data_IF_194110532286
#
_entry.id   IF_194110532286
#
_cell.length_a   1.000
_cell.length_b   1.000
_cell.length_c   1.000
_cell.angle_alpha   90.00
_cell.angle_beta   90.00
_cell.angle_gamma   90.00
#
_symmetry.space_group_name_H-M   'P 1'
#
loop_
_entity.id
_entity.type
_entity.pdbx_description
1 polymer ?
#
# COMPACT_ATOMS: atom_id res chain seq x y z
N UNK A 1 59.32 38.20 -23.05
CA UNK A 1 60.69 37.75 -22.58
C UNK A 1 60.61 37.49 -21.15
N UNK A 2 60.53 35.76 -20.86
CA UNK A 2 60.91 35.13 -19.38
C UNK A 2 60.40 35.56 -18.34
N UNK A 3 59.17 34.21 -17.49
CA UNK A 3 59.76 33.64 -16.95
C UNK A 3 59.89 34.37 -15.29
N UNK A 4 59.32 33.60 -14.07
CA UNK A 4 59.12 32.14 -13.61
C UNK A 4 58.50 32.34 -12.31
N UNK A 5 57.56 31.42 -11.81
CA UNK A 5 57.51 30.63 -10.46
C UNK A 5 58.55 31.07 -9.61
N UNK A 6 58.23 30.58 -8.33
CA UNK A 6 58.13 29.32 -7.69
C UNK A 6 58.34 29.53 -6.14
N UNK A 7 57.50 28.54 -5.31
CA UNK A 7 56.83 27.69 -4.29
C UNK A 7 58.22 28.26 -3.05
N UNK A 8 58.04 27.60 -2.08
CA UNK A 8 58.89 27.60 -0.83
C UNK A 8 58.91 27.92 0.57
N UNK A 9 58.26 27.07 1.17
CA UNK A 9 58.59 26.28 2.38
C UNK A 9 59.41 26.41 3.65
N UNK A 10 58.17 26.20 4.82
CA UNK A 10 58.31 25.60 6.08
C UNK A 10 59.40 25.93 6.79
N UNK A 11 59.48 26.30 7.92
CA UNK A 11 60.26 25.64 9.12
C UNK A 11 60.39 26.71 10.61
N UNK A 12 60.27 25.95 11.58
CA UNK A 12 60.86 26.44 12.58
C UNK A 12 61.01 27.78 13.31
N UNK A 13 60.44 28.10 15.04
CA UNK A 13 60.23 26.45 16.06
C UNK A 13 60.02 27.79 16.90
N UNK A 14 60.12 26.74 18.24
CA UNK A 14 60.44 26.96 19.27
C UNK A 14 59.89 27.64 20.13
N UNK A 15 59.78 26.99 21.94
CA UNK A 15 60.19 27.75 23.42
C UNK A 15 58.56 27.80 24.00
N UNK A 16 58.42 27.32 24.87
CA UNK A 16 59.49 26.79 26.31
C UNK A 16 58.54 26.31 27.27
N UNK A 17 59.26 25.29 27.86
CA UNK A 17 58.87 24.65 29.41
C UNK A 17 58.63 25.59 30.42
N UNK A 18 58.24 25.26 31.11
CA UNK A 18 58.38 24.69 32.78
C UNK A 18 57.15 24.32 33.47
N UNK A 19 57.23 23.35 34.64
CA UNK A 19 58.09 22.72 35.38
C UNK A 19 57.44 21.70 36.21
N UNK A 20 58.17 20.37 36.83
CA UNK A 20 58.41 19.75 37.58
C UNK A 20 57.17 19.04 38.32
N UNK A 21 57.20 17.93 39.04
CA UNK A 21 56.76 16.52 39.67
C UNK A 21 56.16 16.83 41.11
N UNK A 22 54.53 15.97 40.93
CA UNK A 22 55.12 15.11 42.52
C UNK A 22 53.11 14.46 41.82
N UNK A 23 53.73 12.98 41.67
CA UNK A 23 53.65 12.01 42.87
C UNK A 23 52.06 11.08 42.56
N UNK A 24 52.76 9.53 42.48
CA UNK A 24 50.77 8.98 42.66
C UNK A 24 50.35 7.90 41.77
N UNK A 25 50.90 6.64 41.56
CA UNK A 25 50.49 5.00 41.12
C UNK A 25 48.97 5.05 40.73
N UNK A 26 49.05 4.41 39.48
CA UNK A 26 48.44 3.63 39.40
C UNK A 26 47.41 3.11 38.07
N UNK A 27 48.21 1.90 37.24
CA UNK A 27 47.54 1.45 36.63
C UNK A 27 46.61 1.64 35.35
N UNK A 28 47.34 1.20 33.93
CA UNK A 28 47.01 0.30 32.90
C UNK A 28 45.74 0.17 32.89
N UNK A 29 45.24 1.12 31.14
CA UNK A 29 44.34 0.23 30.27
C UNK A 29 45.41 0.31 28.79
N UNK A 30 45.43 -0.83 28.43
CA UNK A 30 45.43 -0.85 26.69
C UNK A 30 45.00 0.27 25.30
N UNK A 31 45.56 0.71 24.09
CA UNK A 31 45.66 1.48 23.50
C UNK A 31 44.15 1.12 22.29
N UNK A 32 43.14 1.96 21.71
CA UNK A 32 42.60 2.12 20.79
C UNK A 32 43.83 2.27 19.67
N UNK A 33 43.30 1.16 18.92
CA UNK A 33 43.36 1.10 17.24
C UNK A 33 42.44 1.24 16.12
N UNK A 34 41.99 2.38 16.00
CA UNK A 34 41.15 2.21 14.45
C UNK A 34 42.06 1.73 13.19
N UNK A 35 41.45 0.83 12.55
CA UNK A 35 40.86 1.35 11.54
C UNK A 35 40.83 -0.41 10.11
N UNK A 36 39.53 -0.33 9.71
CA UNK A 36 39.22 -0.96 8.28
C UNK A 36 39.12 -2.43 7.66
N UNK A 37 38.28 -2.90 7.53
CA UNK A 37 38.10 -3.41 6.70
C UNK A 37 38.10 -5.58 7.13
N UNK A 38 36.90 -5.68 5.62
CA UNK A 38 36.90 -7.05 6.13
C UNK A 38 35.24 -7.82 6.39
N UNK A 39 34.68 -7.03 4.89
CA UNK A 39 33.52 -7.83 4.35
C UNK A 39 33.80 -9.40 4.18
N UNK A 40 32.45 -10.24 5.14
CA UNK A 40 31.56 -11.47 4.40
C UNK A 40 30.86 -12.05 5.58
N UNK A 41 29.70 -11.57 5.41
CA UNK A 41 28.97 -12.10 6.22
C UNK A 41 27.55 -11.93 5.55
N UNK A 42 27.09 -11.98 4.89
CA UNK A 42 25.47 -12.50 4.11
C UNK A 42 24.50 -11.61 4.17
N UNK A 43 25.07 -10.44 3.50
CA UNK A 43 23.71 -9.88 3.26
C UNK A 43 22.40 -10.31 2.95
N UNK A 44 21.99 -11.34 3.24
CA UNK A 44 21.02 -12.14 2.99
C UNK A 44 19.64 -10.81 2.98
N UNK A 45 19.67 -10.12 2.17
CA UNK A 45 18.30 -9.25 1.83
C UNK A 45 16.99 -9.80 3.04
N UNK A 46 16.61 -9.73 4.51
CA UNK A 46 15.77 -10.04 4.86
C UNK A 46 14.21 -9.54 4.58
N UNK A 47 13.68 -10.46 3.63
CA UNK A 47 12.31 -9.97 3.35
C UNK A 47 11.39 -9.94 4.24
N UNK A 48 11.22 -8.36 5.08
CA UNK A 48 10.09 -7.91 5.89
C UNK A 48 8.98 -8.44 5.96
N UNK A 49 8.40 -8.57 6.41
CA UNK A 49 6.61 -8.36 6.96
C UNK A 49 6.47 -7.12 6.50
N UNK A 50 4.94 -7.10 5.80
CA UNK A 50 4.25 -5.85 5.67
C UNK A 50 4.51 -4.31 6.59
N UNK A 51 4.94 -3.02 6.83
CA UNK A 51 4.90 -2.21 7.65
C UNK A 51 3.12 -1.80 7.94
N UNK A 52 3.34 -1.86 9.51
CA UNK A 52 1.73 -1.37 9.99
C UNK A 52 0.93 -0.43 9.16
N UNK A 53 1.79 0.76 8.68
CA UNK A 53 1.01 1.97 7.96
C UNK A 53 0.32 1.31 6.65
N UNK A 54 1.37 0.48 6.19
CA UNK A 54 0.54 -0.11 4.90
C UNK A 54 -0.23 -1.19 4.70
N UNK A 55 -0.14 -2.10 5.99
CA UNK A 55 -1.46 -2.84 6.04
C UNK A 55 -2.58 -1.94 6.67
N UNK A 56 -2.81 -1.24 7.47
CA UNK A 56 -3.98 -0.14 7.57
C UNK A 56 -4.26 0.81 6.55
N UNK A 57 -3.46 0.52 5.53
CA UNK A 57 -3.66 1.50 4.13
C UNK A 57 -4.43 0.83 3.52
N UNK A 58 -4.20 -0.54 3.09
CA UNK A 58 -4.40 -1.80 2.71
C UNK A 58 -6.34 -2.06 3.38
N UNK A 59 -6.30 -2.29 4.36
CA UNK A 59 -7.53 -2.57 5.14
C UNK A 59 -8.50 -1.16 5.50
N UNK A 60 -7.90 -0.31 5.04
CA UNK A 60 -9.36 1.13 4.65
C UNK A 60 -9.66 1.03 3.53
N UNK A 61 -8.63 1.05 2.48
CA UNK A 61 -8.72 1.12 0.88
C UNK A 61 -9.98 -0.30 0.59
N UNK A 62 -9.77 -1.25 0.91
CA UNK A 62 -10.49 -2.26 1.05
C UNK A 62 -11.62 -2.42 1.61
N UNK A 63 -11.20 -2.19 2.67
CA UNK A 63 -13.27 -1.71 3.23
C UNK A 63 -14.18 -0.69 2.59
N UNK A 64 -13.45 0.17 2.29
CA UNK A 64 -14.08 1.47 1.51
C UNK A 64 -14.36 0.93 -0.20
N UNK A 65 -13.61 -0.31 -0.50
CA UNK A 65 -14.10 -0.34 -1.79
C UNK A 65 -15.53 -1.79 -1.59
N UNK A 66 -15.66 -2.26 -0.66
CA UNK A 66 -16.74 -3.07 -0.22
C UNK A 66 -17.75 -2.17 0.05
N UNK A 67 -17.77 -1.03 0.79
CA UNK A 67 -18.88 -0.23 1.25
C UNK A 67 -19.40 0.44 -0.21
N UNK A 68 -18.56 1.22 -1.36
CA UNK A 68 -19.24 1.37 -2.16
C UNK A 68 -19.46 0.07 -3.64
N UNK A 69 -19.16 -1.23 -3.37
CA UNK A 69 -19.58 -2.19 -4.37
C UNK A 69 -21.07 -2.16 -3.30
N UNK A 70 -21.08 -2.49 -2.37
CA UNK A 70 -22.44 -2.91 -1.58
C UNK A 70 -23.88 -2.06 -1.91
N UNK A 71 -23.18 -0.49 -1.34
CA UNK A 71 -24.01 0.42 -1.39
C UNK A 71 -24.64 0.88 -3.06
N UNK A 72 -23.75 0.39 -4.47
CA UNK A 72 -24.21 0.33 -5.04
C UNK A 72 -24.71 -0.73 -5.52
N UNK A 73 -24.20 -1.87 -5.42
CA UNK A 73 -25.57 -3.20 -5.72
C UNK A 73 -26.78 -2.94 -5.00
N UNK A 74 -26.92 -2.59 -3.76
CA UNK A 74 -28.36 -2.08 -3.03
C UNK A 74 -28.70 -1.14 -3.96
N UNK A 75 -28.17 0.02 -4.49
CA UNK A 75 -28.58 0.90 -5.27
C UNK A 75 -29.30 0.32 -6.93
N UNK A 76 -28.58 -0.78 -7.22
CA UNK A 76 -29.18 -1.37 -8.38
C UNK A 76 -29.97 -1.95 -8.64
N UNK A 77 -29.88 -2.76 -7.45
CA UNK A 77 -31.28 -4.00 -6.93
C UNK A 77 -32.48 -3.05 -6.64
N UNK A 78 -32.53 -1.65 -5.95
CA UNK A 78 -33.77 -1.43 -5.94
C UNK A 78 -34.59 -0.48 -6.99
N UNK A 79 -33.09 0.62 -7.37
CA UNK A 79 -33.61 1.96 -8.28
C UNK A 79 -33.05 1.38 -10.09
N UNK A 80 -32.58 0.27 -9.98
CA UNK A 80 -31.65 0.60 -11.01
C UNK A 80 -31.49 1.51 -11.80
N UNK A 81 -30.14 2.08 -11.11
CA UNK A 81 -29.19 3.47 -11.77
C UNK A 81 -28.69 2.79 -12.52
N UNK A 82 -28.13 3.50 -13.59
CA UNK A 82 -27.45 3.36 -14.52
C UNK A 82 -25.62 3.91 -14.35
N UNK A 83 -26.09 4.74 -13.55
CA UNK A 83 -24.55 5.99 -13.04
C UNK A 83 -24.01 4.58 -11.71
N UNK A 84 -24.42 3.74 -11.23
CA UNK A 84 -23.83 2.56 -10.20
C UNK A 84 -23.29 3.38 -9.01
N UNK A 85 -23.55 4.43 -8.35
CA UNK A 85 -23.23 5.31 -7.19
C UNK A 85 -23.06 4.27 -6.06
N UNK A 86 -22.17 4.26 -5.50
CA UNK A 86 -21.96 4.12 -4.09
C UNK A 86 -21.22 4.89 -3.20
N UNK A 87 -21.33 4.39 -2.17
CA UNK A 87 -21.10 5.65 -1.02
C UNK A 87 -20.36 5.02 0.36
N UNK A 88 -19.30 5.94 0.79
CA UNK A 88 -18.21 5.70 1.93
C UNK A 88 -18.14 6.63 2.54
N UNK A 89 -17.02 7.06 3.67
CA UNK A 89 -16.60 8.11 4.30
C UNK A 89 -15.10 7.84 4.89
N UNK A 90 -14.74 9.13 4.81
CA UNK A 90 -13.18 9.23 5.69
C UNK A 90 -13.04 8.12 6.56
N UNK A 91 -14.34 8.82 7.82
CA UNK A 91 -14.32 7.91 8.45
C UNK A 91 -14.76 6.29 8.88
N UNK A 92 -15.58 6.24 7.90
CA UNK A 92 -15.61 4.58 7.95
C UNK A 92 -14.32 3.77 7.58
N UNK A 93 -13.32 4.22 6.45
CA UNK A 93 -12.06 4.42 5.74
C UNK A 93 -11.36 3.78 7.21
N UNK A 94 -11.64 4.78 8.44
CA UNK A 94 -10.22 4.55 9.31
C UNK A 94 -11.16 3.17 10.58
N UNK A 95 -12.16 3.40 10.69
CA UNK A 95 -12.81 2.12 11.15
C UNK A 95 -12.64 0.79 10.79
N UNK A 96 -12.70 0.83 9.22
CA UNK A 96 -12.35 -0.14 8.67
C UNK A 96 -10.90 -0.72 8.77
N UNK A 97 -10.25 0.46 9.02
CA UNK A 97 -8.70 0.16 9.24
C UNK A 97 -8.24 -0.21 10.48
N UNK A 98 -9.01 0.35 11.44
CA UNK A 98 -8.54 -0.38 13.08
C UNK A 98 -9.49 -1.78 13.12
N UNK A 99 -10.44 -1.73 12.92
CA UNK A 99 -11.50 -3.09 12.93
C UNK A 99 -10.32 -4.80 11.98
N UNK A 100 -9.86 -4.30 10.99
CA UNK A 100 -8.88 -5.50 9.93
C UNK A 100 -7.99 -5.56 10.99
N UNK A 101 -6.73 -4.24 11.31
CA UNK A 101 -6.09 -4.40 12.06
C UNK A 101 -6.40 -5.13 13.24
N UNK A 102 -7.55 -5.21 14.24
CA UNK A 102 -7.42 -6.12 15.38
C UNK A 102 -8.00 -7.64 14.78
N UNK A 103 -9.01 -7.41 13.82
CA UNK A 103 -9.26 -8.89 13.01
C UNK A 103 -8.04 -9.76 12.71
N UNK A 104 -6.99 -9.01 12.21
CA UNK A 104 -5.86 -10.03 12.10
C UNK A 104 -4.80 -10.38 12.83
N UNK A 105 -4.96 -9.58 14.11
CA UNK A 105 -4.34 -10.11 15.19
C UNK A 105 -5.26 -11.89 16.17
N UNK A 106 -6.41 -11.46 15.59
CA UNK A 106 -7.36 -12.65 15.93
C UNK A 106 -6.93 -13.87 15.16
N UNK A 107 -6.89 -13.57 13.86
CA UNK A 107 -6.42 -14.45 12.73
C UNK A 107 -4.89 -14.79 13.08
N UNK A 108 -4.06 -14.47 13.38
CA UNK A 108 -2.98 -14.97 14.02
C UNK A 108 -2.64 -15.60 15.24
N UNK A 109 -3.64 -15.40 15.41
CA UNK A 109 -4.20 -16.88 16.80
C UNK A 109 -4.84 -17.92 16.50
N UNK A 110 -4.86 -17.97 14.78
CA UNK A 110 -4.97 -19.16 14.34
C UNK A 110 -4.33 -20.68 14.83
N UNK A 111 -3.08 -21.02 15.29
CA UNK A 111 -1.95 -21.83 15.87
C UNK A 111 -2.66 -22.47 16.81
N UNK A 112 -3.53 -21.61 17.82
CA UNK A 112 -3.91 -22.09 19.19
C UNK A 112 -5.12 -23.19 19.14
N UNK A 113 -5.71 -22.87 17.49
CA UNK A 113 -6.65 -24.00 16.63
C UNK A 113 -6.57 -25.45 16.00
N UNK A 114 -5.15 -25.41 15.79
CA UNK A 114 -4.41 -26.36 15.05
C UNK A 114 -5.16 -27.27 14.32
N UNK A 115 -5.76 -28.32 15.68
CA UNK A 115 -6.97 -29.39 15.73
C UNK A 115 -8.09 -29.84 14.89
N UNK A 116 -8.58 -28.31 14.84
CA UNK A 116 -9.74 -27.68 13.99
C UNK A 116 -9.70 -26.73 13.45
N UNK A 117 -8.94 -26.24 12.26
CA UNK A 117 -9.06 -25.08 11.16
C UNK A 117 -10.49 -24.87 11.30
N UNK A 118 -11.06 -25.86 10.52
CA UNK A 118 -12.51 -25.32 10.24
C UNK A 118 -13.71 -24.98 11.02
N UNK A 119 -13.08 -25.11 12.17
CA UNK A 119 -14.09 -24.28 13.20
C UNK A 119 -13.96 -22.76 13.02
N UNK A 120 -12.34 -22.37 13.04
CA UNK A 120 -11.88 -21.62 13.27
C UNK A 120 -12.49 -20.42 12.16
N UNK A 121 -12.22 -20.92 10.99
CA UNK A 121 -12.55 -20.23 9.69
C UNK A 121 -14.20 -19.69 9.79
N UNK A 122 -14.69 -21.25 9.78
CA UNK A 122 -16.23 -21.35 9.66
C UNK A 122 -16.95 -20.77 10.75
N UNK A 123 -16.38 -20.41 11.88
CA UNK A 123 -17.74 -20.25 12.88
C UNK A 123 -16.93 -19.50 14.11
N UNK A 124 -15.29 -19.24 14.46
CA UNK A 124 -14.83 -18.64 15.47
C UNK A 124 -14.68 -16.84 14.90
N UNK A 125 -13.98 -17.17 13.52
CA UNK A 125 -13.99 -15.41 12.95
C UNK A 125 -15.22 -14.97 12.84
N UNK A 126 -15.71 -15.61 11.34
CA UNK A 126 -17.36 -15.03 11.60
C UNK A 126 -17.77 -14.51 12.83
N UNK A 127 -17.72 -15.13 13.95
CA UNK A 127 -18.96 -14.69 15.18
C UNK A 127 -17.95 -13.57 15.45
N UNK A 128 -16.56 -13.54 15.49
CA UNK A 128 -15.84 -12.08 15.97
C UNK A 128 -16.16 -10.85 15.31
N UNK A 129 -15.69 -10.90 13.94
CA UNK A 129 -16.73 -10.52 12.84
C UNK A 129 -18.32 -9.56 12.66
N UNK A 130 -18.95 -10.42 13.04
CA UNK A 130 -19.90 -10.08 12.78
C UNK A 130 -20.15 -8.80 14.37
N UNK A 131 -19.45 -9.70 15.32
CA UNK A 131 -20.27 -9.35 16.67
C UNK A 131 -19.31 -7.45 16.63
N UNK A 132 -18.54 -7.60 16.04
CA UNK A 132 -17.10 -6.29 15.78
C UNK A 132 -18.45 -5.72 14.66
N UNK A 133 -18.63 -5.78 13.61
CA UNK A 133 -19.14 -5.20 12.82
C UNK A 133 -21.09 -4.48 13.38
N UNK A 134 -21.79 -5.25 14.36
CA UNK A 134 -22.58 -5.00 15.13
C UNK A 134 -22.21 -3.56 15.82
N UNK A 135 -21.23 -3.74 16.98
CA UNK A 135 -20.77 -2.76 17.57
C UNK A 135 -20.13 -1.69 16.91
N UNK A 136 -19.92 -1.63 16.08
CA UNK A 136 -19.53 -0.64 14.82
C UNK A 136 -20.83 0.18 14.59
N UNK A 137 -21.94 -0.58 14.02
CA UNK A 137 -23.17 -0.16 13.57
C UNK A 137 -23.52 0.57 14.85
N UNK A 138 -23.34 -0.46 15.77
CA UNK A 138 -24.42 0.73 17.33
C UNK A 138 -23.60 2.14 17.67
N UNK A 139 -22.30 1.97 17.52
CA UNK A 139 -21.39 3.30 17.67
C UNK A 139 -21.81 4.48 16.42
N UNK A 140 -22.36 3.88 15.54
CA UNK A 140 -22.69 5.03 14.43
C UNK A 140 -24.36 5.78 14.93
N UNK A 141 -24.95 4.67 14.99
CA UNK A 141 -26.55 4.92 15.48
C UNK A 141 -26.53 4.83 17.15
N UNK A 142 -25.55 5.52 17.57
CA UNK A 142 -26.03 5.59 19.13
C UNK A 142 -26.90 7.15 19.42
N UNK A 143 -27.39 8.15 18.70
CA UNK A 143 -28.24 8.68 18.70
C UNK A 143 -29.42 8.01 18.28
N UNK A 144 -30.26 7.22 18.12
CA UNK A 144 -31.52 6.45 17.40
C UNK A 144 -31.14 5.14 17.56
N UNK A 145 -31.98 4.92 18.54
CA UNK A 145 -32.41 3.37 18.40
C UNK A 145 -31.80 1.60 18.07
N UNK A 146 -31.27 0.51 18.96
CA UNK A 146 -30.74 -0.48 18.87
C UNK A 146 -31.38 -1.10 17.20
N UNK A 147 -30.27 -0.87 16.62
CA UNK A 147 -30.62 -1.40 15.06
C UNK A 147 -30.78 -3.26 14.82
N UNK A 148 -31.86 -3.42 14.48
CA UNK A 148 -32.07 -4.88 15.05
C UNK A 148 -31.47 -5.44 13.14
N UNK A 149 -30.08 -5.53 13.14
CA UNK A 149 -29.67 -6.19 11.95
C UNK A 149 -30.99 -7.36 11.15
N UNK A 150 -31.10 -7.35 10.31
CA UNK A 150 -31.56 -7.87 8.98
C UNK A 150 -30.98 -9.40 8.74
N UNK A 151 -31.81 -10.44 8.84
CA UNK A 151 -31.37 -11.73 8.32
C UNK A 151 -30.03 -11.82 6.85
N UNK A 152 -30.66 -10.80 6.26
CA UNK A 152 -30.32 -10.57 5.13
C UNK A 152 -29.03 -9.97 5.40
N UNK A 153 -29.15 -8.90 6.44
CA UNK A 153 -27.31 -8.40 6.51
C UNK A 153 -26.55 -9.11 7.08
N UNK A 154 -27.01 -10.12 8.30
CA UNK A 154 -26.41 -10.86 8.89
C UNK A 154 -25.59 -11.92 7.91
N UNK A 155 -26.09 -12.20 6.89
CA UNK A 155 -26.17 -13.48 5.96
C UNK A 155 -24.61 -12.72 5.01
N UNK A 156 -24.51 -11.33 4.93
CA UNK A 156 -23.88 -11.13 3.93
C UNK A 156 -22.40 -10.57 4.38
N UNK A 157 -22.49 -10.40 5.85
CA UNK A 157 -21.36 -9.97 6.83
C UNK A 157 -20.79 -11.25 7.30
N UNK A 158 -21.57 -12.35 7.02
CA UNK A 158 -21.19 -13.71 7.18
C UNK A 158 -20.05 -14.36 6.15
N UNK A 159 -20.43 -14.06 5.01
CA UNK A 159 -19.88 -14.51 3.61
C UNK A 159 -18.75 -13.51 3.57
N UNK A 160 -18.82 -11.63 3.61
CA UNK A 160 -17.94 -11.18 4.11
C UNK A 160 -16.47 -11.48 4.95
N UNK A 161 -16.94 -11.92 6.05
CA UNK A 161 -16.11 -12.87 7.05
C UNK A 161 -15.64 -14.03 6.46
N UNK A 162 -16.12 -15.06 6.27
CA UNK A 162 -15.48 -15.86 4.90
C UNK A 162 -14.38 -15.35 4.27
N UNK A 163 -14.87 -14.27 3.35
CA UNK A 163 -14.12 -14.02 2.72
C UNK A 163 -12.94 -13.19 2.92
N UNK A 164 -12.70 -12.47 4.21
CA UNK A 164 -11.66 -11.81 4.66
C UNK A 164 -10.76 -12.60 5.39
N UNK A 165 -11.45 -14.21 5.86
CA UNK A 165 -10.40 -14.85 6.68
C UNK A 165 -9.77 -15.79 5.98
N UNK A 166 -10.56 -16.20 4.70
CA UNK A 166 -9.78 -17.47 3.48
C UNK A 166 -9.10 -16.42 2.62
N UNK A 167 -9.16 -15.49 1.70
CA UNK A 167 -8.75 -14.96 0.71
C UNK A 167 -7.74 -13.56 1.21
N UNK A 168 -8.50 -12.66 1.87
CA UNK A 168 -7.66 -11.38 2.45
C UNK A 168 -6.75 -11.25 2.85
N UNK A 169 -6.82 -11.99 3.92
CA UNK A 169 -5.90 -11.99 5.29
C UNK A 169 -4.80 -13.14 4.37
N UNK A 170 -4.96 -13.98 4.05
CA UNK A 170 -4.35 -14.91 3.17
C UNK A 170 -3.23 -14.07 2.20
N UNK A 171 -4.15 -13.48 1.24
CA UNK A 171 -3.24 -12.59 0.26
C UNK A 171 -2.39 -11.45 0.63
N UNK A 172 -2.77 -10.63 1.70
CA UNK A 172 -1.54 -9.86 2.71
C UNK A 172 -0.76 -10.41 3.02
N UNK A 173 -0.70 -11.34 3.57
CA UNK A 173 -0.12 -12.25 4.19
C UNK A 173 1.42 -12.70 3.04
N UNK A 174 0.81 -12.87 1.48
CA UNK A 174 1.88 -13.26 0.82
C UNK A 174 2.27 -12.44 0.31
N UNK A 175 2.61 -11.08 0.57
CA UNK A 175 2.75 -9.63 0.20
C UNK A 175 3.87 -9.31 1.12
N UNK A 176 5.24 -9.19 0.44
CA UNK A 176 6.53 -8.77 1.61
C UNK A 176 6.59 -7.73 0.80
N UNK A 177 7.67 -6.97 2.07
CA UNK A 177 8.05 -5.59 1.42
C UNK A 177 9.33 -5.78 1.90
N UNK A 178 9.95 -5.05 0.82
CA UNK A 178 11.56 -5.10 0.53
C UNK A 178 12.01 -3.40 0.63
N UNK A 179 12.91 -2.68 1.30
CA UNK A 179 13.34 -1.88 2.18
C UNK A 179 14.68 -0.85 1.07
N UNK A 180 14.60 -1.95 -0.08
CA UNK A 180 16.06 -1.12 -0.80
C UNK A 180 15.35 -0.41 -1.75
N UNK A 181 16.72 0.48 -2.54
CA UNK A 181 15.66 1.09 -3.54
C UNK A 181 15.64 0.94 -4.95
N UNK A 182 14.31 1.12 -5.80
CA UNK A 182 13.90 0.56 -6.71
C UNK A 182 14.95 0.80 -8.20
N UNK A 183 15.82 1.02 -7.96
CA UNK A 183 16.65 0.95 -8.88
C UNK A 183 17.55 -0.05 -9.10
N UNK A 184 18.14 -0.39 -7.68
CA UNK A 184 18.95 -2.00 -7.54
C UNK A 184 17.83 -3.31 -8.11
N UNK A 185 16.73 -3.19 -7.82
CA UNK A 185 15.36 -3.92 -8.32
C UNK A 185 15.23 -4.38 -9.41
N UNK A 186 15.59 -3.73 -10.29
CA UNK A 186 15.17 -3.59 -11.74
C UNK A 186 16.32 -4.00 -12.60
N UNK A 187 17.44 -3.93 -11.66
CA UNK A 187 19.07 -3.96 -12.43
C UNK A 187 18.64 -5.18 -12.63
N UNK A 188 19.40 -5.71 -13.83
CA UNK A 188 19.28 -7.78 -13.70
C UNK A 188 20.47 -7.98 -13.14
N UNK A 189 20.27 -9.25 -12.48
CA UNK A 189 21.52 -10.20 -12.01
C UNK A 189 22.42 -10.12 -12.79
N UNK A 190 24.42 -10.06 -12.96
CA UNK A 190 24.57 -10.06 -13.59
C UNK A 190 25.21 -11.70 -14.37
N UNK A 191 26.01 -11.24 -15.48
CA UNK A 191 26.03 -12.66 -15.58
C UNK A 191 26.78 -14.08 -14.80
N UNK A 192 26.96 -13.74 -14.03
CA UNK A 192 27.89 -14.44 -13.17
C UNK A 192 27.25 -15.36 -12.14
N UNK A 193 25.59 -15.83 -12.03
CA UNK A 193 25.09 -16.21 -11.44
C UNK A 193 23.99 -17.75 -12.15
N UNK A 194 25.00 -18.42 -12.94
CA UNK A 194 24.62 -19.52 -13.52
C UNK A 194 24.39 -20.82 -12.86
N UNK A 195 23.64 -21.02 -11.54
CA UNK A 195 24.07 -22.28 -10.90
C UNK A 195 22.82 -22.58 -9.73
N UNK A 196 21.58 -22.21 -10.27
CA UNK A 196 20.21 -22.48 -8.76
C UNK A 196 19.86 -21.94 -9.33
N UNK A 197 18.47 -22.79 -9.44
CA UNK A 197 16.61 -22.75 -9.53
C UNK A 197 16.38 -21.25 -9.05
N UNK A 198 16.69 -19.99 -9.78
CA UNK A 198 16.40 -18.81 -9.36
C UNK A 198 14.57 -18.67 -9.52
N UNK A 199 13.68 -19.26 -8.83
CA UNK A 199 12.73 -18.48 -8.29
C UNK A 199 12.47 -17.44 -7.46
N UNK A 200 13.19 -16.07 -8.20
CA UNK A 200 13.73 -14.87 -7.78
C UNK A 200 11.87 -14.27 -7.57
N UNK A 201 11.61 -13.35 -6.12
CA UNK A 201 10.65 -12.91 -5.84
C UNK A 201 10.10 -11.98 -6.95
N UNK A 202 9.10 -12.78 -7.70
CA UNK A 202 8.71 -11.78 -8.95
C UNK A 202 7.86 -10.43 -8.72
N UNK A 203 8.05 -9.30 -9.18
CA UNK A 203 7.01 -8.18 -8.72
C UNK A 203 5.55 -8.65 -8.78
N UNK A 204 5.22 -7.91 -8.06
CA UNK A 204 2.91 -7.70 -7.95
C UNK A 204 2.66 -7.69 -9.58
N UNK A 205 2.15 -9.07 -9.93
CA UNK A 205 1.34 -9.77 -11.16
C UNK A 205 0.37 -8.15 -11.60
N UNK A 206 0.12 -8.08 -13.26
CA UNK A 206 -0.27 -6.81 -13.78
C UNK A 206 -1.73 -6.81 -12.78
N UNK A 207 -2.52 -7.92 -12.80
CA UNK A 207 -4.08 -7.61 -12.79
C UNK A 207 -4.11 -7.26 -11.13
N UNK A 208 -3.10 -7.76 -10.45
CA UNK A 208 -3.12 -7.51 -9.03
C UNK A 208 -2.92 -6.02 -8.46
N UNK A 209 -1.97 -5.24 -9.53
CA UNK A 209 -1.48 -3.61 -9.67
C UNK A 209 -2.88 -2.94 -9.80
N UNK A 210 -3.81 -3.33 -11.12
CA UNK A 210 -4.99 -2.73 -11.95
C UNK A 210 -5.87 -2.78 -10.65
N UNK A 211 -6.01 -3.72 -9.42
CA UNK A 211 -7.33 -4.25 -8.63
C UNK A 211 -6.60 -3.28 -7.56
N UNK A 212 -5.84 -3.40 -7.35
CA UNK A 212 -4.95 -1.88 -6.35
C UNK A 212 -5.21 -0.44 -6.69
N UNK A 213 -5.17 0.15 -8.21
CA UNK A 213 -5.17 1.05 -8.72
C UNK A 213 -7.08 1.30 -8.76
N UNK A 214 -7.51 0.60 -8.86
CA UNK A 214 -9.20 0.86 -8.87
C UNK A 214 -9.48 0.92 -7.51
N UNK A 215 -8.96 0.09 -6.36
CA UNK A 215 -9.66 0.33 -5.05
C UNK A 215 -8.90 1.85 -4.76
N UNK A 216 -7.83 2.31 -4.82
CA UNK A 216 -7.66 3.56 -4.92
C UNK A 216 -8.28 4.44 -5.38
N UNK A 217 -8.26 4.17 -6.54
CA UNK A 217 -9.37 5.61 -7.27
C UNK A 217 -10.48 5.74 -6.39
N UNK A 218 -11.00 4.59 -5.92
CA UNK A 218 -12.46 4.62 -4.81
C UNK A 218 -11.76 5.56 -3.62
N UNK A 219 -11.01 5.14 -3.37
CA UNK A 219 -10.86 5.87 -2.30
C UNK A 219 -9.91 7.40 -2.33
N UNK A 220 -9.18 7.76 -3.42
CA UNK A 220 -9.23 8.88 -3.45
C UNK A 220 -10.25 9.90 -3.79
N UNK A 221 -11.30 9.37 -4.78
CA UNK A 221 -13.16 10.26 -5.41
C UNK A 221 -13.48 9.94 -3.60
N UNK A 222 -13.55 8.83 -2.83
CA UNK A 222 -14.29 9.09 -1.88
C UNK A 222 -13.96 10.10 -0.92
N UNK A 223 -12.75 9.93 -0.80
CA UNK A 223 -11.51 11.13 -0.12
C UNK A 223 -11.81 12.41 -0.94
N UNK A 224 -12.39 12.57 -1.94
CA UNK A 224 -12.21 14.10 -2.93
C UNK A 224 -13.73 15.01 -2.26
N UNK A 225 -14.77 13.61 -2.76
CA UNK A 225 -16.07 14.13 -2.93
C UNK A 225 -16.43 14.65 -1.36
N UNK A 226 -15.63 13.44 -0.05
CA UNK A 226 -16.42 14.06 1.03
C UNK A 226 -15.85 15.62 1.24
N UNK A 227 -14.43 15.65 0.93
CA UNK A 227 -13.68 17.28 1.23
C UNK A 227 -14.08 18.41 0.48
N UNK A 228 -14.97 17.87 -1.09
CA UNK A 228 -15.19 19.00 -1.59
C UNK A 228 -16.87 19.27 -1.14
N UNK A 229 -17.44 18.50 -1.00
CA UNK A 229 -18.67 18.72 0.12
C UNK A 229 -18.50 19.28 1.98
N UNK A 230 -17.60 18.87 2.31
CA UNK A 230 -17.44 19.65 3.90
C UNK A 230 -16.86 21.47 3.46
N UNK A 231 -16.52 21.49 1.76
CA UNK A 231 -15.69 23.17 1.71
C UNK A 231 -16.89 23.35 1.40
N UNK A 232 -17.53 22.94 0.20
CA UNK A 232 -18.62 23.46 -0.12
C UNK A 232 -19.96 23.73 0.38
N UNK A 233 -20.49 22.72 0.47
CA UNK A 233 -21.69 22.37 0.79
C UNK A 233 -21.89 22.98 2.57
N UNK A 234 -20.51 22.73 3.35
CA UNK A 234 -20.46 23.08 4.71
C UNK A 234 -21.24 21.14 5.44
N UNK A 235 -20.90 20.15 4.62
CA UNK A 235 -21.69 19.30 5.43
C UNK A 235 -20.30 18.80 6.08
N UNK A 236 -21.12 18.31 7.68
CA UNK A 236 -20.06 17.61 8.31
C UNK A 236 -20.20 16.47 8.70
N UNK A 237 -21.21 15.39 7.91
CA UNK A 237 -21.50 14.00 7.71
C UNK A 237 -20.24 13.53 7.19
N UNK A 238 -18.90 14.47 6.20
CA UNK A 238 -18.34 13.46 5.55
C UNK A 238 -18.16 12.48 4.40
N UNK A 239 -19.43 12.65 4.20
CA UNK A 239 -20.02 11.79 2.93
C UNK A 239 -19.77 11.75 1.77
N UNK A 240 -18.85 10.60 1.43
CA UNK A 240 -18.37 11.27 -0.02
C UNK A 240 -18.58 9.94 -1.11
N UNK A 241 -19.06 10.00 -2.34
CA UNK A 241 -19.69 9.00 -3.00
C UNK A 241 -18.65 8.53 -4.23
N UNK A 242 -18.93 7.86 -5.15
CA UNK A 242 -18.40 7.38 -6.67
C UNK A 242 -19.16 6.51 -7.28
N UNK A 243 -18.73 6.67 -8.53
CA UNK A 243 -19.64 5.52 -9.32
C UNK A 243 -18.82 3.94 -9.18
N UNK A 244 -19.31 3.24 -9.76
CA UNK A 244 -18.43 1.49 -9.99
C UNK A 244 -17.32 2.28 -11.25
N UNK A 245 -17.73 2.66 -12.20
CA UNK A 245 -17.11 3.43 -13.52
C UNK A 245 -15.68 3.83 -12.85
N UNK A 246 -15.62 4.47 -11.86
CA UNK A 246 -15.06 5.16 -11.58
C UNK A 246 -13.42 3.93 -10.90
N UNK A 247 -14.03 3.12 -11.06
CA UNK A 247 -13.00 2.05 -10.23
C UNK A 247 -12.24 1.56 -11.68
N UNK A 248 -12.61 1.67 -13.03
CA UNK A 248 -12.05 1.20 -14.49
C UNK A 248 -11.47 2.18 -14.78
N UNK A 249 -11.74 3.38 -14.41
CA UNK A 249 -11.35 4.71 -15.23
C UNK A 249 -10.06 5.17 -14.57
N UNK A 250 -10.35 4.90 -13.39
CA UNK A 250 -9.20 5.77 -12.41
C UNK A 250 -7.88 4.12 -12.32
N UNK A 251 -8.53 3.06 -12.08
CA UNK A 251 -7.87 1.95 -12.30
C UNK A 251 -7.30 1.94 -13.21
N UNK A 252 -7.29 2.12 -14.44
CA UNK A 252 -6.66 1.63 -15.75
C UNK A 252 -6.06 3.08 -16.16
N UNK A 253 -6.66 4.33 -16.03
CA UNK A 253 -5.19 5.45 -15.90
C UNK A 253 -4.38 5.45 -14.94
N UNK A 254 -4.38 5.10 -13.72
CA UNK A 254 -3.30 4.79 -12.75
C UNK A 254 -2.27 3.42 -13.22
N UNK A 255 -2.74 2.22 -13.49
CA UNK A 255 -2.03 0.91 -14.80
C UNK A 255 -1.30 2.07 -15.64
N UNK A 256 -1.81 2.43 -16.37
CA UNK A 256 -1.12 3.20 -17.53
C UNK A 256 -0.24 4.08 -17.47
N UNK A 257 -0.49 5.07 -16.80
CA UNK A 257 0.67 6.06 -15.63
C UNK A 257 1.67 5.42 -15.13
N UNK A 258 1.65 4.42 -14.23
CA UNK A 258 3.14 3.28 -13.85
C UNK A 258 3.22 2.72 -14.69
N UNK A 259 3.32 2.89 -15.69
CA UNK A 259 3.77 1.86 -17.00
C UNK A 259 4.78 3.15 -17.87
N UNK A 260 4.24 4.28 -18.06
CA UNK A 260 4.41 5.45 -18.28
C UNK A 260 5.81 5.81 -17.44
N UNK A 261 5.58 5.73 -15.88
CA UNK A 261 6.54 5.71 -14.75
C UNK A 261 8.08 5.36 -14.92
N UNK A 262 7.76 4.30 -15.38
CA UNK A 262 8.41 2.54 -15.51
C UNK A 262 9.47 3.26 -16.61
N UNK A 263 8.88 3.47 -18.12
CA UNK A 263 9.38 3.96 -18.98
C UNK A 263 10.52 4.78 -19.07
N UNK A 264 9.54 6.33 -18.23
CA UNK A 264 9.96 7.15 -18.33
C UNK A 264 11.24 7.57 -17.55
N UNK A 265 11.38 7.59 -16.41
CA UNK A 265 12.09 6.99 -14.88
C UNK A 265 13.40 5.82 -15.35
N UNK A 266 13.25 4.89 -15.53
CA UNK A 266 14.07 3.96 -15.81
C UNK A 266 14.40 4.13 -16.85
N UNK A 267 14.04 4.36 -18.07
CA UNK A 267 14.77 3.37 -19.85
C UNK A 267 15.03 4.97 -20.11
N UNK A 268 14.35 5.91 -19.89
CA UNK A 268 14.80 7.50 -20.36
C UNK A 268 15.68 8.32 -19.08
N UNK A 269 15.49 7.93 -18.04
CA UNK A 269 16.33 8.48 -16.76
C UNK A 269 15.40 10.16 -16.42
N UNK A 270 14.62 10.52 -16.79
CA UNK A 270 13.56 11.88 -16.64
C UNK A 270 13.26 11.69 -14.96
N UNK A 271 13.17 13.24 -14.67
CA UNK A 271 12.90 13.88 -13.39
C UNK A 271 11.60 14.05 -13.53
N UNK A 272 11.38 13.49 -12.28
CA UNK A 272 10.02 14.07 -11.50
C UNK A 272 8.99 15.36 -12.87
N UNK A 273 9.89 16.46 -12.81
CA UNK A 273 9.29 17.52 -13.10
C UNK A 273 9.06 17.71 -14.53
N UNK A 274 9.56 16.80 -15.66
CA UNK A 274 9.64 16.70 -16.87
C UNK A 274 8.14 15.33 -17.07
N UNK A 275 8.27 14.75 -15.93
CA UNK A 275 7.38 13.40 -16.54
C UNK A 275 5.71 13.99 -15.94
N UNK A 276 5.71 15.08 -15.13
CA UNK A 276 4.79 15.44 -14.49
C UNK A 276 3.32 16.02 -15.67
N UNK A 277 4.07 17.21 -16.29
CA UNK A 277 3.58 17.41 -17.68
C UNK A 277 2.47 16.14 -18.53
N UNK A 278 3.40 15.31 -19.01
CA UNK A 278 3.11 13.97 -19.35
C UNK A 278 1.84 13.27 -18.83
N UNK A 279 2.00 13.17 -17.14
CA UNK A 279 0.93 13.06 -16.79
C UNK A 279 -0.01 13.25 -16.76
N UNK A 280 0.09 15.01 -16.44
CA UNK A 280 -1.42 15.89 -16.38
C UNK A 280 -1.97 15.89 -17.86
N UNK A 281 -1.18 15.78 -18.97
CA UNK A 281 -2.00 16.00 -20.62
C UNK A 281 -2.57 14.46 -20.80
N UNK A 282 -2.19 13.40 -20.09
CA UNK A 282 -2.54 11.83 -20.04
C UNK A 282 -3.64 11.91 -19.24
N UNK A 283 -3.60 12.19 -18.14
CA UNK A 283 -5.02 12.25 -17.23
C UNK A 283 -6.48 12.92 -17.91
N UNK A 284 -6.10 14.41 -18.15
CA UNK A 284 -7.26 15.08 -18.82
C UNK A 284 -7.87 14.67 -19.97
N UNK A 285 -6.42 13.90 -20.71
CA UNK A 285 -7.40 13.01 -22.30
C UNK A 285 -8.03 11.90 -21.60
N UNK A 286 -7.63 11.54 -20.64
CA UNK A 286 -8.23 9.99 -20.17
C UNK A 286 -9.81 10.76 -19.68
N UNK A 287 -9.82 11.35 -18.66
CA UNK A 287 -11.19 11.62 -18.06
C UNK A 287 -11.75 12.28 -19.10
N UNK A 288 -11.46 13.02 -20.48
CA UNK A 288 -12.32 13.48 -21.43
C UNK A 288 -12.92 12.15 -22.23
N UNK A 289 -11.91 11.74 -22.52
CA UNK A 289 -12.30 10.17 -23.28
C UNK A 289 -13.04 9.23 -22.71
N UNK A 290 -13.11 9.02 -21.46
CA UNK A 290 -14.04 7.99 -20.43
C UNK A 290 -15.29 9.07 -20.06
N UNK A 291 -15.43 10.30 -19.91
CA UNK A 291 -16.68 11.15 -20.14
C UNK A 291 -17.42 10.87 -21.51
N UNK A 292 -16.81 11.21 -22.85
CA UNK A 292 -17.55 10.85 -23.58
C UNK A 292 -18.22 9.91 -23.96
N UNK A 293 -17.46 8.05 -23.40
CA UNK A 293 -18.08 6.78 -23.83
C UNK A 293 -19.38 6.76 -22.44
N UNK A 294 -18.71 7.74 -21.15
CA UNK A 294 -19.93 7.32 -20.46
C UNK A 294 -21.27 7.98 -20.49
N UNK A 295 -20.94 8.98 -21.31
CA UNK A 295 -22.25 10.10 -21.64
C UNK A 295 -22.93 9.23 -22.59
N UNK A 296 -22.68 8.46 -23.26
CA UNK A 296 -23.65 7.50 -24.37
C UNK A 296 -24.35 6.91 -23.63
N UNK A 297 -24.54 6.73 -22.19
CA UNK A 297 -24.75 5.67 -21.67
C UNK A 297 -25.87 6.25 -20.59
N UNK A 298 -25.64 7.43 -20.54
CA UNK A 298 -26.14 8.73 -19.12
C UNK A 298 -25.27 7.81 -17.93
N UNK A 299 -24.48 7.51 -17.95
CA UNK A 299 -23.53 6.88 -17.06
C UNK A 299 -22.71 8.23 -16.52
N UNK A 300 -22.37 9.22 -16.68
CA UNK A 300 -21.54 10.08 -16.52
C UNK A 300 -21.67 11.07 -15.10
N UNK A 301 -20.83 10.36 -14.18
CA UNK A 301 -21.20 10.51 -13.10
C UNK A 301 -20.89 11.90 -12.81
N UNK A 302 -20.27 12.91 -13.78
CA UNK A 302 -19.55 14.48 -13.35
C UNK A 302 -19.87 15.51 -14.43
N UNK A 303 -20.27 16.75 -13.92
CA UNK A 303 -21.04 17.41 -15.21
C UNK A 303 -19.77 18.94 -14.58
N UNK A 304 -18.80 19.37 -15.28
CA UNK A 304 -17.66 20.61 -14.70
C UNK A 304 -18.51 22.12 -16.28
N UNK A 305 -19.74 21.99 -16.28
CA UNK A 305 -20.45 22.67 -17.17
C UNK A 305 -20.09 24.19 -16.69
N UNK A 306 -20.73 24.34 -15.10
CA UNK A 306 -20.60 25.20 -14.33
C UNK A 306 -19.07 25.73 -13.80
N UNK A 307 -18.06 25.20 -13.96
CA UNK A 307 -17.02 26.05 -13.65
C UNK A 307 -16.32 26.77 -15.24
N UNK A 308 -15.84 27.50 -15.03
CA UNK A 308 -14.74 28.39 -15.40
C UNK A 308 -14.03 27.55 -16.84
N UNK A 309 -13.66 28.07 -17.43
CA UNK A 309 -12.19 27.14 -18.43
C UNK A 309 -12.91 25.70 -18.59
N UNK A 310 -14.16 25.23 -18.84
CA UNK A 310 -14.33 23.63 -19.00
C UNK A 310 -14.65 23.40 -20.59
N UNK A 311 -13.76 22.19 -21.09
CA UNK A 311 -14.25 21.75 -22.38
C UNK A 311 -15.60 20.48 -22.28
N UNK A 312 -16.37 20.93 -22.77
CA UNK A 312 -17.77 20.29 -22.73
C UNK A 312 -18.14 19.83 -21.57
N UNK A 313 -17.83 20.14 -20.49
CA UNK A 313 -18.12 20.22 -19.04
C UNK A 313 -17.65 18.91 -18.59
N UNK A 314 -16.64 18.10 -19.38
CA UNK A 314 -16.22 16.77 -19.19
C UNK A 314 -15.16 17.42 -18.57
N UNK A 315 -14.32 17.86 -18.64
CA UNK A 315 -12.73 18.15 -17.83
C UNK A 315 -12.67 19.99 -17.61
N UNK A 316 -12.48 20.05 -16.37
CA UNK A 316 -11.88 21.34 -16.01
C UNK A 316 -10.44 21.70 -15.65
N UNK A 317 -9.80 22.87 -16.23
CA UNK A 317 -8.47 23.54 -16.09
C UNK A 317 -8.57 23.75 -14.58
N UNK A 318 -9.60 24.38 -13.89
CA UNK A 318 -9.57 24.42 -12.63
C UNK A 318 -8.79 23.17 -11.47
N UNK A 319 -8.86 21.78 -12.31
CA UNK A 319 -8.20 21.09 -11.25
C UNK A 319 -6.92 20.91 -11.71
N UNK A 320 -6.20 21.13 -12.26
CA UNK A 320 -4.78 21.38 -12.79
C UNK A 320 -3.97 21.40 -11.42
N UNK A 321 -4.33 22.03 -10.30
CA UNK A 321 -3.33 22.35 -9.33
C UNK A 321 -3.78 21.00 -8.15
N UNK A 322 -4.94 20.39 -8.39
CA UNK A 322 -5.48 18.97 -7.71
C UNK A 322 -5.10 17.93 -9.13
N UNK A 323 -4.63 17.59 -9.84
CA UNK A 323 -3.71 16.84 -11.16
C UNK A 323 -2.41 16.87 -10.47
N UNK A 324 -1.61 17.98 -10.36
CA UNK A 324 -0.21 18.20 -9.83
C UNK A 324 0.27 17.31 -8.83
N UNK A 325 -0.63 17.94 -8.00
CA UNK A 325 -0.72 16.93 -6.26
C UNK A 325 -0.61 15.01 -6.50
N UNK A 326 -1.80 15.19 -7.45
CA UNK A 326 -2.43 13.42 -7.60
C UNK A 326 -1.23 12.74 -8.43
N UNK A 327 -0.47 13.53 -9.55
CA UNK A 327 0.12 13.17 -10.28
C UNK A 327 1.99 13.28 -9.42
N UNK A 328 2.26 13.54 -8.73
CA UNK A 328 3.35 13.63 -7.37
C UNK A 328 3.10 12.50 -6.66
N UNK A 329 1.86 12.22 -6.24
CA UNK A 329 1.15 11.14 -5.18
C UNK A 329 1.34 10.24 -5.85
N UNK A 330 1.11 9.76 -7.03
CA UNK A 330 0.93 8.38 -7.78
C UNK A 330 2.54 8.09 -8.34
N UNK A 331 3.49 9.16 -8.31
CA UNK A 331 4.63 9.05 -8.67
C UNK A 331 5.61 8.49 -7.43
N UNK A 332 4.92 8.76 -5.97
CA UNK A 332 5.34 8.13 -4.47
C UNK A 332 5.18 6.85 -4.73
N UNK A 333 3.86 6.52 -5.56
CA UNK A 333 3.27 5.41 -4.97
C UNK A 333 3.27 4.48 -5.78
N UNK A 334 3.86 4.48 -7.08
CA UNK A 334 4.68 3.63 -8.01
C UNK A 334 5.99 3.17 -7.14
N UNK A 335 6.56 4.03 -6.33
CA UNK A 335 8.03 3.74 -6.01
C UNK A 335 7.48 3.22 -4.74
N UNK A 336 6.36 3.27 -4.30
CA UNK A 336 6.71 2.38 -2.82
C UNK A 336 5.60 0.96 -3.40
N UNK A 337 4.96 0.89 -4.46
CA UNK A 337 4.37 -0.39 -5.39
C UNK A 337 5.46 -1.40 -5.38
N UNK A 338 6.50 -0.37 -6.04
CA UNK A 338 8.05 -1.64 -6.34
C UNK A 338 8.22 -1.98 -5.29
N UNK A 339 8.61 -1.95 -4.17
CA UNK A 339 8.86 -2.32 -3.17
C UNK A 339 8.12 -3.24 -2.78
N UNK A 340 7.04 -3.87 -3.17
CA UNK A 340 6.18 -4.85 -2.66
C UNK A 340 6.19 -6.10 -3.62
N UNK A 341 6.60 -7.52 -3.15
CA UNK A 341 6.70 -8.45 -4.12
C UNK A 341 6.17 -9.57 -3.56
N UNK A 342 5.37 -10.14 -4.40
CA UNK A 342 4.75 -11.31 -3.97
C UNK A 342 5.08 -12.70 -3.89
N UNK A 343 5.32 -13.48 -2.54
CA UNK A 343 6.24 -14.62 -2.43
C UNK A 343 4.86 -16.06 -2.72
N UNK A 344 5.50 -16.65 -3.77
CA UNK A 344 5.20 -17.95 -4.27
C UNK A 344 4.86 -18.60 -3.43
N UNK A 345 6.16 -19.11 -2.32
CA UNK A 345 6.40 -20.16 -1.58
C UNK A 345 5.48 -20.51 -0.57
N UNK A 346 4.77 -19.22 0.15
CA UNK A 346 3.72 -19.26 1.24
C UNK A 346 3.04 -20.54 1.59
N UNK A 347 2.71 -21.33 0.25
CA UNK A 347 1.80 -22.51 -0.14
C UNK A 347 2.54 -23.59 0.66
N UNK A 348 3.57 -23.95 0.36
CA UNK A 348 4.33 -24.98 0.68
C UNK A 348 5.50 -25.17 2.01
N UNK A 349 5.12 -24.18 3.01
CA UNK A 349 5.32 -23.89 4.24
C UNK A 349 4.38 -24.27 5.03
N UNK A 350 3.03 -24.36 4.67
CA UNK A 350 2.11 -24.25 5.47
C UNK A 350 1.64 -25.90 5.46
N UNK A 351 1.86 -26.68 4.33
CA UNK A 351 1.43 -28.02 4.72
C UNK A 351 3.09 -28.79 4.86
N UNK A 352 3.64 -28.72 4.39
CA UNK A 352 5.10 -29.29 4.57
C UNK A 352 6.07 -29.58 5.60
N UNK A 353 5.58 -28.49 6.60
CA UNK A 353 6.06 -28.50 8.25
C UNK A 353 5.10 -29.75 9.04
N UNK A 354 4.39 -30.90 8.34
CA UNK A 354 3.93 -31.75 9.15
C UNK A 354 4.41 -33.12 8.95
N UNK A 355 5.22 -33.53 8.21
CA UNK A 355 6.07 -34.79 7.89
C UNK A 355 7.14 -35.34 8.45
N UNK A 356 8.34 -34.38 8.80
CA UNK A 356 9.63 -34.70 9.05
C UNK A 356 10.54 -34.55 10.56
N UNK A 357 9.38 -34.85 11.12
CA UNK A 357 9.38 -34.23 12.61
C UNK A 357 9.30 -35.61 14.17
N UNK A 358 8.85 -37.21 13.05
CA UNK A 358 8.80 -37.86 14.13
C UNK A 358 8.88 -39.47 13.50
N UNK A 359 9.82 -39.87 12.71
CA UNK A 359 10.09 -41.03 13.05
C UNK A 359 11.67 -41.54 12.90
N UNK A 360 12.27 -42.49 13.35
CA UNK A 360 13.76 -42.83 13.68
C UNK A 360 14.51 -42.49 14.61
N UNK A 361 14.94 -43.41 15.77
CA UNK A 361 15.28 -44.39 16.06
C UNK A 361 15.49 -44.83 17.24
N UNK A 362 14.73 -45.29 18.33
CA UNK A 362 15.49 -45.95 19.30
C UNK A 362 15.54 -47.28 19.37
N UNK A 363 17.17 -47.50 18.94
CA UNK A 363 17.38 -48.78 18.53
C UNK A 363 18.65 -48.94 19.87
N UNK A 364 18.19 -49.89 20.98
CA UNK A 364 19.00 -50.74 21.53
C UNK A 364 20.00 -50.30 22.64
N UNK A 365 20.14 -50.76 23.79
CA UNK A 365 21.11 -50.44 24.96
C UNK A 365 20.35 -51.78 25.96
N UNK A 366 20.40 -53.25 26.07
CA UNK A 366 20.52 -53.93 26.80
C UNK A 366 21.62 -54.88 26.55
#
# INVERSE_FOLDING_TARGET
MRTTESEGRCRDGARSRSGEHVGGLKTARTPQQEESSGEIGDAAESLRELPRWMRLYFYGMHGVTLDVLLSSLQGVFNHRDPKLVGFSSPYLCIMHSLTHFALEKIYSQKRCFRGRPVVFHLVFYPSVYIGLQILIGNINTLTEQVRVVSGTQLAVHYILAIYFAQVFHRGLSRLQYHPCCPIDLLRKPGPEDSGQDRTGPQGLPGFVRFLFFGMHGFLDEVLFTSMFNLVEKSDRTLSGHTSLWSFLMYGSCSFVVEKLYLHLHFSRGWGTWQRLPLYICFIYAWEFSWGLVLRQFDACSWDYSHYPHNFMGLITLLYLPGWVCLSLYQDMLSNVLLRIKWNKDADVSGENGEVNGQLESKKKLL
#
